data_IF_306179383258
#
_entry.id   IF_306179383258
#
_cell.length_a   1.000
_cell.length_b   1.000
_cell.length_c   1.000
_cell.angle_alpha   90.00
_cell.angle_beta   90.00
_cell.angle_gamma   90.00
#
_symmetry.space_group_name_H-M   'P 1'
#
loop_
_entity.id
_entity.type
_entity.pdbx_description
1 polymer ?
#
# COMPACT_ATOMS: atom_id res chain seq x y z
N UNK A 1 -13.93 3.75 -21.92
CA UNK A 1 -14.10 3.22 -21.63
C UNK A 1 -13.78 1.82 -21.03
N UNK A 2 -12.44 1.78 -20.54
CA UNK A 2 -12.20 0.00 -20.09
C UNK A 2 -12.98 -0.44 -19.15
N UNK A 3 -13.76 -1.38 -20.12
CA UNK A 3 -14.39 -2.08 -19.26
C UNK A 3 -13.85 -3.56 -19.10
N UNK A 4 -13.32 -2.94 -17.61
CA UNK A 4 -12.72 -4.35 -17.30
C UNK A 4 -13.66 -5.09 -15.93
N UNK A 5 -14.02 -6.09 -16.69
CA UNK A 5 -15.04 -6.88 -15.78
C UNK A 5 -14.64 -7.33 -14.73
N UNK A 6 -15.02 -7.38 -13.28
CA UNK A 6 -15.01 -7.28 -12.49
C UNK A 6 -14.17 -9.08 -12.37
N UNK A 7 -14.54 -9.60 -12.98
CA UNK A 7 -13.38 -10.84 -12.83
C UNK A 7 -11.97 -10.71 -13.81
N UNK A 8 -12.08 -9.94 -14.50
CA UNK A 8 -10.66 -9.87 -15.07
C UNK A 8 -9.43 -8.72 -13.78
N UNK A 9 -9.98 -7.62 -13.11
CA UNK A 9 -9.76 -7.51 -11.86
C UNK A 9 -9.32 -8.25 -10.52
N UNK A 10 -10.46 -8.99 -10.29
CA UNK A 10 -10.41 -10.27 -9.61
C UNK A 10 -9.08 -11.34 -9.86
N UNK A 11 -9.15 -11.91 -10.70
CA UNK A 11 -7.75 -12.59 -11.50
C UNK A 11 -6.90 -12.06 -11.29
N UNK A 12 -6.24 -10.96 -11.63
CA UNK A 12 -5.24 -10.14 -12.06
C UNK A 12 -4.68 -10.06 -10.24
N UNK A 13 -5.19 -9.82 -9.24
CA UNK A 13 -5.24 -9.76 -7.94
C UNK A 13 -5.24 -11.29 -6.58
N UNK A 14 -6.19 -11.82 -7.71
CA UNK A 14 -6.41 -13.68 -6.88
C UNK A 14 -5.27 -14.03 -6.96
N UNK A 15 -4.14 -14.25 -8.06
CA UNK A 15 -2.87 -15.06 -7.78
C UNK A 15 -1.81 -14.02 -7.24
N UNK A 16 -2.30 -13.44 -6.46
CA UNK A 16 -1.27 -12.58 -5.50
C UNK A 16 -1.59 -12.91 -4.04
N UNK A 17 -2.97 -13.55 -3.44
CA UNK A 17 -3.13 -12.88 -2.34
C UNK A 17 -3.09 -14.58 -1.42
N UNK A 18 -2.83 -16.41 -2.11
CA UNK A 18 -3.18 -16.89 -1.55
C UNK A 18 -1.68 -17.85 -0.73
N UNK A 19 -1.06 -16.46 -0.63
CA UNK A 19 0.30 -16.60 0.48
C UNK A 19 0.33 -15.80 1.55
N UNK A 20 -0.30 -14.65 1.71
CA UNK A 20 0.33 -13.06 2.50
C UNK A 20 -0.86 -13.17 3.60
N UNK A 21 -0.02 -12.87 4.71
CA UNK A 21 -0.72 -13.15 5.98
C UNK A 21 -1.47 -11.57 6.63
N UNK A 22 -1.05 -11.30 5.94
CA UNK A 22 -1.51 -9.50 6.73
C UNK A 22 -1.47 -8.17 4.75
N UNK A 23 -2.36 -7.53 5.47
CA UNK A 23 -2.57 -6.48 4.40
C UNK A 23 -2.25 -5.37 4.72
N UNK A 24 -1.13 -4.58 4.72
CA UNK A 24 -0.61 -3.14 5.55
C UNK A 24 -1.61 -2.30 4.37
N UNK A 25 -2.27 -1.21 4.76
CA UNK A 25 -2.47 -0.11 4.32
C UNK A 25 -2.80 1.22 4.82
N UNK A 26 -2.47 1.92 3.76
CA UNK A 26 -2.16 3.63 3.88
C UNK A 26 -3.65 4.36 4.10
N UNK A 27 -3.54 5.24 5.41
CA UNK A 27 -4.79 6.48 5.18
C UNK A 27 -4.83 7.57 4.43
N UNK A 28 -6.10 7.30 3.97
CA UNK A 28 -7.06 7.03 4.38
C UNK A 28 -8.14 5.79 3.32
N UNK A 29 -7.55 6.15 2.18
CA UNK A 29 -8.24 5.71 0.42
C UNK A 29 -7.73 4.34 0.67
N UNK A 30 -6.75 3.56 0.71
CA UNK A 30 -6.14 2.44 1.09
C UNK A 30 -6.90 1.43 1.89
N UNK A 31 -7.63 2.15 3.01
CA UNK A 31 -8.58 1.12 3.71
C UNK A 31 -9.57 0.82 3.23
N UNK A 32 -10.32 0.95 2.14
CA UNK A 32 -11.38 0.58 1.37
C UNK A 32 -10.81 -0.86 0.41
N UNK A 33 -10.12 -0.15 -0.20
CA UNK A 33 -9.17 -1.47 -0.86
C UNK A 33 -9.34 -2.80 -0.06
N UNK A 34 -8.03 -2.37 1.12
CA UNK A 34 -7.49 -3.23 2.27
C UNK A 34 -9.24 -4.02 2.77
N UNK A 35 -9.81 -3.25 3.08
CA UNK A 35 -11.09 -4.11 3.21
C UNK A 35 -11.83 -5.06 2.40
N UNK A 36 -12.05 -4.27 1.51
CA UNK A 36 -12.61 -5.50 0.54
C UNK A 36 -11.69 -6.73 0.22
N UNK A 37 -10.40 -7.05 0.14
CA UNK A 37 -9.43 -7.67 0.05
C UNK A 37 -9.17 -8.72 0.99
N UNK A 38 -9.32 -8.09 2.29
CA UNK A 38 -9.45 -8.95 3.79
C UNK A 38 -10.87 -9.78 3.48
N UNK A 39 -11.27 -9.19 2.95
CA UNK A 39 -13.48 -9.87 3.29
C UNK A 39 -13.55 -11.15 2.27
N UNK A 40 -12.84 -11.11 1.13
CA UNK A 40 -12.58 -12.05 -0.55
C UNK A 40 -11.96 -12.79 -0.05
N UNK A 41 -10.60 -12.65 0.39
CA UNK A 41 -9.69 -13.99 0.19
C UNK A 41 -8.69 -13.72 1.71
N UNK A 42 -9.14 -13.43 2.97
CA UNK A 42 -8.77 -13.36 4.66
C UNK A 42 -7.77 -12.43 4.71
N UNK A 43 -6.96 -12.63 5.44
CA UNK A 43 -5.66 -11.91 6.02
C UNK A 43 -6.31 -10.66 6.72
N UNK A 44 -5.30 -10.39 7.93
CA UNK A 44 -5.25 -9.40 8.91
C UNK A 44 -4.86 -8.00 8.25
N UNK A 45 -6.06 -7.43 8.63
CA UNK A 45 -5.38 -5.75 7.86
C UNK A 45 -4.33 -5.15 9.22
N UNK A 46 -3.61 -4.61 8.47
CA UNK A 46 -2.60 -3.81 9.34
C UNK A 46 -2.88 -1.96 9.27
N UNK A 47 -3.24 -1.32 9.92
CA UNK A 47 -3.72 0.19 9.35
C UNK A 47 -2.24 0.95 9.60
N UNK A 48 -1.80 1.12 8.63
CA UNK A 48 -0.55 2.77 8.55
C UNK A 48 -0.97 4.09 8.67
N UNK A 49 -1.17 4.63 9.77
CA UNK A 49 -1.72 5.76 9.91
C UNK A 49 -0.82 6.59 10.45
N UNK A 50 -0.94 8.45 10.26
CA UNK A 50 -0.32 9.58 10.81
C UNK A 50 -0.34 9.41 12.38
N UNK A 51 0.54 9.90 12.59
CA UNK A 51 0.87 10.19 13.95
C UNK A 51 -0.49 10.47 14.92
N UNK A 52 -0.65 9.77 16.18
CA UNK A 52 -1.76 10.11 16.93
C UNK A 52 -2.99 9.24 15.95
N UNK A 53 -3.10 9.25 15.43
CA UNK A 53 -4.46 7.95 14.62
C UNK A 53 -4.72 6.60 15.30
N UNK A 54 -3.57 5.57 16.03
CA UNK A 54 -3.79 4.48 16.11
C UNK A 54 -3.10 4.52 17.74
N UNK A 55 -4.12 3.45 18.88
CA UNK A 55 -4.13 3.84 20.06
C UNK A 55 -2.93 2.91 20.29
N UNK A 56 -2.16 3.12 21.44
CA UNK A 56 -0.64 2.37 21.56
C UNK A 56 -0.95 0.80 22.19
N UNK A 57 0.25 0.28 21.96
CA UNK A 57 1.54 0.72 21.50
C UNK A 57 1.92 1.02 19.85
N UNK A 58 2.62 1.46 19.32
CA UNK A 58 2.61 2.04 18.25
C UNK A 58 4.31 2.02 17.59
N UNK A 59 4.43 1.25 16.46
CA UNK A 59 5.79 2.18 15.94
C UNK A 59 5.77 3.54 15.34
N UNK A 60 6.85 4.38 15.88
CA UNK A 60 6.14 5.51 14.96
C UNK A 60 7.84 6.03 13.87
N UNK A 61 7.82 6.26 12.48
CA UNK A 61 8.58 6.68 11.73
C UNK A 61 8.41 7.97 11.36
N UNK A 62 9.40 8.64 11.01
CA UNK A 62 9.54 9.77 10.36
C UNK A 62 10.04 9.44 9.06
N UNK A 63 8.86 10.14 8.00
CA UNK A 63 9.67 10.05 6.42
C UNK A 63 9.56 11.33 6.10
N UNK A 64 10.54 11.67 5.20
CA UNK A 64 10.47 12.89 4.08
C UNK A 64 9.05 12.42 3.05
N UNK A 65 8.65 14.02 3.08
CA UNK A 65 7.67 13.97 1.87
C UNK A 65 8.75 15.36 1.07
N UNK A 66 8.39 15.20 -0.02
CA UNK A 66 8.45 16.19 -1.04
C UNK A 66 9.14 18.23 -0.37
N UNK A 67 7.87 17.99 0.65
CA UNK A 67 7.55 18.92 0.89
C UNK A 67 7.56 19.19 2.64
N UNK A 68 7.50 18.32 2.97
CA UNK A 68 8.10 18.12 4.71
C UNK A 68 8.05 16.96 5.05
N UNK A 69 8.16 17.31 6.87
CA UNK A 69 8.85 16.07 7.55
C UNK A 69 7.19 15.37 8.03
N UNK A 70 6.85 14.27 7.72
CA UNK A 70 5.88 13.61 8.47
C UNK A 70 5.52 12.30 8.68
N UNK A 71 4.92 11.94 10.05
CA UNK A 71 5.03 10.71 10.90
C UNK A 71 4.13 9.77 10.68
N UNK A 72 4.37 8.30 10.46
CA UNK A 72 3.64 7.30 10.54
C UNK A 72 3.68 6.14 11.44
N UNK A 73 2.47 5.99 11.85
CA UNK A 73 2.57 4.94 13.26
C UNK A 73 2.01 3.37 12.52
N UNK A 74 2.12 2.59 12.61
CA UNK A 74 1.81 1.09 12.33
C UNK A 74 1.83 0.12 13.84
N UNK A 75 1.18 -0.79 13.78
CA UNK A 75 1.46 -2.17 14.94
C UNK A 75 2.61 -2.98 14.62
N UNK A 76 3.01 -3.45 15.62
CA UNK A 76 4.12 -4.08 15.52
C UNK A 76 2.82 -5.77 14.97
N UNK A 77 4.23 -6.60 14.63
CA UNK A 77 3.70 -7.90 14.13
C UNK A 77 5.00 -8.64 13.29
N UNK A 78 4.07 -9.55 12.78
CA UNK A 78 4.90 -10.38 12.06
C UNK A 78 4.71 -11.28 10.36
N UNK A 79 4.83 -11.89 10.04
CA UNK A 79 4.58 -12.67 8.48
C UNK A 79 4.51 -11.52 7.45
N UNK A 80 4.11 -12.62 6.31
CA UNK A 80 4.24 -11.87 5.09
C UNK A 80 2.81 -10.53 5.05
N UNK A 81 3.31 -9.45 3.98
CA UNK A 81 2.41 -8.59 3.94
C UNK A 81 2.76 -8.20 2.45
N UNK A 82 1.51 -7.93 1.90
CA UNK A 82 1.28 -6.74 1.01
C UNK A 82 1.19 -5.23 1.70
N UNK A 83 1.46 -4.59 0.68
CA UNK A 83 1.01 -3.34 1.07
C UNK A 83 0.12 -2.37 -0.12
N UNK A 84 -0.73 -1.80 0.11
CA UNK A 84 -2.29 -1.71 -0.24
C UNK A 84 -2.26 -0.18 -0.34
N UNK A 85 -2.43 0.56 -1.47
CA UNK A 85 -3.17 2.19 -1.57
C UNK A 85 -3.70 2.11 -3.06
N UNK A 86 -4.76 3.33 -3.10
CA UNK A 86 -5.21 3.57 -4.15
C UNK A 86 -4.31 4.35 -5.12
N UNK A 87 -3.55 5.59 -5.22
CA UNK A 87 -2.81 5.83 -6.12
C UNK A 87 -1.42 6.15 -5.82
N UNK A 88 -1.09 5.64 -6.97
CA UNK A 88 0.68 6.28 -6.76
C UNK A 88 0.81 6.94 -7.76
N UNK A 89 1.60 8.19 -7.24
CA UNK A 89 2.10 9.38 -7.56
C UNK A 89 3.62 9.54 -7.82
N UNK A 90 3.88 10.24 -6.86
CA UNK A 90 5.21 10.49 -6.50
C UNK A 90 6.36 8.73 -5.97
N UNK A 91 5.74 7.76 -5.38
CA UNK A 91 5.85 6.56 -4.51
C UNK A 91 6.61 7.22 -3.32
N UNK A 92 6.67 8.59 -2.88
CA UNK A 92 7.59 8.29 -1.60
C UNK A 92 6.97 8.21 -0.32
N UNK A 93 5.21 7.79 -0.14
CA UNK A 93 4.76 7.63 0.70
C UNK A 93 4.40 6.29 1.18
N UNK A 94 4.69 5.28 -0.49
CA UNK A 94 4.21 4.13 -0.64
C UNK A 94 5.74 3.30 0.04
N UNK A 95 7.10 3.99 -0.63
CA UNK A 95 8.67 3.48 0.04
C UNK A 95 8.58 3.54 1.69
N UNK A 96 8.22 5.15 2.00
CA UNK A 96 8.04 5.14 3.41
C UNK A 96 7.29 4.04 4.50
N UNK A 97 5.92 3.52 3.71
CA UNK A 97 4.99 2.36 4.76
C UNK A 97 5.67 1.36 4.37
N UNK A 98 6.22 0.51 3.00
CA UNK A 98 7.33 -0.28 3.11
C UNK A 98 8.33 -0.42 4.47
N UNK A 99 8.69 0.60 4.36
CA UNK A 99 10.63 0.78 5.37
C UNK A 99 10.07 0.62 6.84
N UNK A 100 8.52 1.14 7.12
CA UNK A 100 7.70 1.10 8.53
C UNK A 100 7.34 -0.35 9.03
N UNK A 101 6.97 -0.77 7.74
CA UNK A 101 5.95 -1.78 7.75
C UNK A 101 7.23 -3.51 7.94
N UNK A 102 8.44 -3.39 7.58
CA UNK A 102 9.49 -4.29 7.33
C UNK A 102 10.26 -3.85 9.04
N UNK A 103 10.41 -2.35 9.75
CA UNK A 103 10.62 -2.16 11.15
C UNK A 103 10.11 -2.82 11.96
N UNK A 104 8.25 -2.34 12.02
CA UNK A 104 7.69 -3.42 12.48
C UNK A 104 7.50 -4.93 12.57
N UNK A 105 8.17 -5.45 11.85
CA UNK A 105 7.99 -7.35 11.85
C UNK A 105 7.68 -7.50 10.51
N UNK A 106 6.99 -6.77 9.44
CA UNK A 106 6.56 -7.68 8.52
C UNK A 106 7.47 -8.25 7.18
N UNK A 107 7.37 -9.01 6.47
CA UNK A 107 8.00 -9.10 5.54
C UNK A 107 6.97 -8.71 4.35
N UNK A 108 7.45 -7.54 3.36
CA UNK A 108 6.47 -6.78 2.63
C UNK A 108 7.07 -7.71 1.66
N UNK A 109 5.98 -8.41 0.32
CA UNK A 109 6.45 -9.03 -0.74
C UNK A 109 5.78 -8.56 -1.71
N UNK A 110 5.01 -7.60 -1.82
CA UNK A 110 4.26 -7.13 -2.77
C UNK A 110 3.51 -5.78 -2.27
N UNK A 111 2.83 -4.91 -3.32
CA UNK A 111 2.84 -3.72 -2.83
C UNK A 111 1.56 -3.96 -4.62
N UNK A 112 0.36 -3.48 -4.01
CA UNK A 112 -1.15 -2.98 -4.95
C UNK A 112 -1.61 -1.59 -4.83
N UNK A 113 -1.59 -1.35 -5.89
CA UNK A 113 -1.78 -0.25 -6.12
C UNK A 113 -3.55 -0.07 -7.18
N UNK A 114 -4.68 0.30 -7.06
CA UNK A 114 -5.06 0.65 -7.65
C UNK A 114 -5.10 1.20 -8.79
N UNK A 115 -4.32 2.47 -9.00
CA UNK A 115 -4.12 3.75 -10.34
C UNK A 115 -2.93 3.63 -10.10
N UNK A 116 -1.84 3.44 -11.15
CA UNK A 116 -0.45 4.39 -11.28
C UNK A 116 -0.41 4.89 -12.42
N UNK A 117 0.01 6.28 -11.66
CA UNK A 117 0.23 7.72 -12.76
C UNK A 117 1.73 7.49 -13.31
N UNK A 118 1.92 6.85 -14.51
CA UNK A 118 3.36 6.63 -14.91
C UNK A 118 3.74 7.91 -15.36
N UNK A 119 3.00 8.67 -15.54
CA UNK A 119 3.49 9.94 -15.93
C UNK A 119 4.01 10.98 -14.86
N UNK A 120 4.19 10.59 -13.51
CA UNK A 120 4.41 11.64 -12.83
C UNK A 120 5.86 11.06 -11.87
N UNK A 121 6.98 11.31 -12.63
CA UNK A 121 8.16 11.49 -11.79
C UNK A 121 8.41 10.87 -10.16
N UNK A 122 8.77 9.20 -10.49
CA UNK A 122 9.26 9.05 -9.22
C UNK A 122 10.42 9.52 -8.18
N UNK A 123 10.15 9.71 -6.71
CA UNK A 123 11.35 9.86 -5.95
C UNK A 123 12.77 9.49 -6.14
N UNK A 124 13.37 9.96 -5.96
CA UNK A 124 15.12 8.99 -6.67
C UNK A 124 15.34 7.80 -5.73
N UNK A 125 14.49 8.10 -4.45
CA UNK A 125 14.96 6.36 -3.41
C UNK A 125 13.91 5.46 -3.67
N UNK A 126 12.46 5.57 -4.79
CA UNK A 126 11.84 4.61 -4.64
C UNK A 126 12.25 3.59 -5.71
N UNK A 127 12.13 2.20 -4.85
CA UNK A 127 12.37 1.41 -5.58
C UNK A 127 12.05 -0.12 -5.43
N UNK A 128 10.60 0.28 -5.42
CA UNK A 128 9.27 -0.76 -5.27
C UNK A 128 9.16 -1.56 -6.35
N UNK A 129 8.93 -2.51 -6.27
CA UNK A 129 7.99 -3.40 -7.30
C UNK A 129 6.42 -3.05 -7.07
N UNK A 130 5.82 -2.92 -7.85
CA UNK A 130 4.43 -2.42 -7.52
C UNK A 130 3.47 -3.13 -8.70
N UNK A 131 1.86 -3.52 -8.37
CA UNK A 131 1.27 -4.00 -9.28
C UNK A 131 0.20 -3.14 -9.34
N UNK A 132 -0.42 -2.58 -10.19
CA UNK A 132 -1.74 -2.27 -10.22
C UNK A 132 -2.48 -2.77 -11.11
N UNK A 133 -3.76 -2.22 -10.79
CA UNK A 133 -5.12 -1.97 -12.09
C UNK A 133 -5.06 -1.17 -13.17
N UNK A 134 -4.77 0.25 -12.49
CA UNK A 134 -5.20 0.81 -14.03
C UNK A 134 -3.68 1.59 -14.11
N UNK A 135 -3.39 1.85 -15.48
CA UNK A 135 -2.00 2.59 -15.98
C UNK A 135 -2.38 3.63 -16.37
N UNK A 136 -1.90 4.99 -15.94
CA UNK A 136 -2.03 6.31 -16.78
C UNK A 136 -0.76 7.02 -17.16
N UNK A 137 -0.53 6.93 -18.54
CA UNK A 137 0.97 7.22 -19.47
C UNK A 137 0.82 8.68 -19.26
N UNK A 138 -0.01 9.37 -19.29
CA UNK A 138 -0.44 10.73 -20.13
C UNK A 138 -1.97 11.54 -19.34
N UNK A 139 -1.57 12.37 -19.02
CA UNK A 139 -2.78 13.58 -19.05
C UNK A 139 -3.38 13.63 -20.22
N UNK A 140 -4.23 13.63 -20.52
CA UNK A 140 -4.76 14.21 -21.95
C UNK A 140 -5.97 15.32 -21.31
#
# INVERSE_FOLDING_TARGET
>A
CINLSPWFVFNKFLILFFTEDKIVCVDARGFIFASALSYEFGGGIVMCRKKSKLPPPVKSYKYKTEYSEDTLEIKDGSGTAVVVDDVLATGGTLQSVNDIATLAGYEVINNLLFIDLKYVPRVDWFNLNVRSLIEYESVR
#
